data_IF_329618312360
#
_entry.id   IF_329618312360
#
_cell.length_a   1.000
_cell.length_b   1.000
_cell.length_c   1.000
_cell.angle_alpha   90.00
_cell.angle_beta   90.00
_cell.angle_gamma   90.00
#
_symmetry.space_group_name_H-M   'P 1'
#
loop_
_entity.id
_entity.type
_entity.pdbx_description
1 polymer ?
#
# COMPACT_ATOMS: atom_id res chain seq x y z
N UNK A 1 -8.38 11.87 17.06
CA UNK A 1 -7.40 11.18 16.65
C UNK A 1 -6.56 11.83 15.83
N UNK A 2 -5.32 12.09 16.14
CA UNK A 2 -4.01 12.23 15.93
C UNK A 2 -3.62 11.22 14.62
N UNK A 3 -3.76 11.93 13.41
CA UNK A 3 -3.75 11.24 12.31
C UNK A 3 -2.09 11.26 11.98
N UNK A 4 -1.11 10.88 12.94
CA UNK A 4 -0.14 11.19 13.43
C UNK A 4 0.93 9.52 12.83
N UNK A 5 1.06 9.45 11.46
CA UNK A 5 2.14 7.87 11.05
C UNK A 5 3.40 8.82 11.13
N UNK A 6 4.24 7.50 11.85
CA UNK A 6 5.82 7.67 12.19
C UNK A 6 6.51 7.80 11.13
N UNK A 7 6.41 7.07 9.66
CA UNK A 7 7.32 7.53 8.49
C UNK A 7 5.80 7.15 7.13
N UNK A 8 6.42 7.38 5.70
CA UNK A 8 5.57 7.17 4.62
C UNK A 8 7.56 6.36 4.06
N UNK A 9 7.38 5.53 3.12
CA UNK A 9 7.81 5.14 2.32
C UNK A 9 7.24 5.47 0.70
N UNK A 10 8.00 5.92 -0.16
CA UNK A 10 7.41 6.14 -1.25
C UNK A 10 8.53 5.49 -2.60
N UNK A 11 7.91 4.85 -3.77
CA UNK A 11 9.06 4.30 -4.25
C UNK A 11 8.32 4.88 -5.76
N UNK A 12 9.44 5.30 -6.53
CA UNK A 12 9.17 5.98 -7.44
C UNK A 12 10.46 5.45 -8.89
N UNK A 13 11.23 4.54 -8.53
CA UNK A 13 11.67 3.89 -9.69
C UNK A 13 12.30 2.28 -8.90
N UNK A 14 12.90 1.60 -9.60
CA UNK A 14 14.18 0.96 -9.07
C UNK A 14 15.18 1.28 -8.07
N UNK A 15 15.43 2.57 -8.18
CA UNK A 15 16.84 3.11 -7.86
C UNK A 15 16.41 4.91 -7.09
N UNK A 16 14.75 4.94 -6.94
CA UNK A 16 14.60 5.97 -6.39
C UNK A 16 13.08 5.68 -5.29
N UNK A 17 13.71 5.19 -3.85
CA UNK A 17 12.82 4.59 -3.10
C UNK A 17 13.03 5.53 -1.84
N UNK A 18 12.36 6.22 -1.81
CA UNK A 18 12.59 6.89 -0.25
C UNK A 18 11.43 6.34 0.91
N UNK A 19 12.40 6.75 2.25
CA UNK A 19 11.78 6.67 3.12
C UNK A 19 12.07 8.09 4.32
N UNK A 20 10.78 8.47 4.57
CA UNK A 20 10.40 9.82 5.72
C UNK A 20 9.78 9.68 6.16
N UNK A 21 10.26 9.44 7.48
CA UNK A 21 10.34 9.85 9.14
C UNK A 21 9.35 11.26 9.34
N UNK A 22 8.72 10.70 9.81
CA UNK A 22 7.57 12.33 10.72
C UNK A 22 8.42 12.60 12.28
N UNK A 23 8.59 13.99 12.36
CA UNK A 23 9.01 14.45 13.62
C UNK A 23 8.67 15.80 13.51
N UNK A 24 9.92 16.30 14.68
CA UNK A 24 9.70 17.50 14.95
C UNK A 24 9.78 18.45 13.52
N UNK A 25 10.50 18.25 12.75
CA UNK A 25 10.96 19.34 11.01
C UNK A 25 10.25 18.84 10.45
N UNK A 26 9.61 17.37 9.68
CA UNK A 26 8.65 17.25 9.26
C UNK A 26 7.32 16.54 9.74
N UNK A 27 6.10 17.16 9.99
CA UNK A 27 4.89 16.84 10.17
C UNK A 27 3.85 16.30 9.32
N UNK A 28 3.59 15.42 9.98
CA UNK A 28 2.21 14.17 9.10
C UNK A 28 1.40 14.94 8.32
N UNK A 29 0.97 15.57 8.78
CA UNK A 29 0.27 16.99 7.96
C UNK A 29 0.60 18.02 6.68
N UNK A 30 2.21 18.01 6.91
CA UNK A 30 3.36 19.15 6.00
C UNK A 30 3.30 17.82 4.61
N UNK A 31 3.23 16.86 5.69
CA UNK A 31 3.61 15.08 4.21
C UNK A 31 2.61 14.84 3.55
N UNK A 32 1.24 15.10 3.81
CA UNK A 32 -0.06 14.92 3.50
C UNK A 32 -0.37 16.02 2.32
N UNK A 33 0.11 17.56 2.57
CA UNK A 33 -0.34 18.33 1.85
C UNK A 33 0.55 17.87 0.94
N UNK A 34 2.00 18.10 0.85
CA UNK A 34 2.84 17.90 0.06
C UNK A 34 2.74 15.99 -1.21
N UNK A 35 1.99 15.29 -0.47
CA UNK A 35 1.26 13.97 -1.42
C UNK A 35 -0.09 14.65 -2.01
N UNK A 36 -0.71 15.39 -1.72
CA UNK A 36 -2.23 15.74 -2.18
C UNK A 36 -1.33 16.47 -3.70
N UNK A 37 -0.61 17.05 -3.47
CA UNK A 37 0.38 18.25 -4.52
C UNK A 37 0.89 17.47 -5.35
N UNK A 38 1.02 15.92 -5.12
CA UNK A 38 2.15 15.38 -6.53
C UNK A 38 1.21 14.82 -7.35
N UNK A 39 1.69 15.66 -8.55
CA UNK A 39 1.05 15.08 -9.80
C UNK A 39 1.71 13.51 -10.61
N UNK A 40 0.90 12.80 -10.02
CA UNK A 40 1.23 11.29 -10.63
C UNK A 40 0.38 10.48 -11.64
N UNK A 41 1.00 9.75 -12.63
CA UNK A 41 0.24 9.21 -13.44
C UNK A 41 -0.79 8.23 -12.68
N UNK A 42 -0.14 7.82 -11.52
CA UNK A 42 -0.75 6.30 -10.91
C UNK A 42 -0.46 6.48 -9.46
N UNK A 43 -1.44 5.73 -8.78
CA UNK A 43 -0.97 5.39 -6.93
C UNK A 43 -0.99 4.29 -7.45
N UNK A 44 -0.15 3.58 -6.93
CA UNK A 44 0.26 2.02 -5.81
C UNK A 44 0.28 1.94 -4.94
N UNK A 45 -0.41 1.13 -4.34
CA UNK A 45 -0.73 0.66 -3.00
C UNK A 45 -0.33 -1.10 -2.69
N UNK A 46 0.38 -1.56 -1.69
CA UNK A 46 0.33 -2.57 -1.33
C UNK A 46 -0.91 -3.15 -0.90
N UNK A 47 -1.31 -2.10 0.05
CA UNK A 47 -2.95 -2.23 0.52
C UNK A 47 -3.46 -0.91 0.79
N UNK A 48 -4.35 -0.50 -0.32
CA UNK A 48 -4.90 0.37 -0.53
C UNK A 48 -5.94 1.30 0.29
N UNK A 49 -6.98 0.23 1.14
CA UNK A 49 -7.85 0.55 2.20
C UNK A 49 -7.56 1.03 3.31
N UNK A 50 -6.01 0.53 4.05
CA UNK A 50 -5.48 0.56 5.13
C UNK A 50 -4.49 1.70 4.94
N UNK A 51 -3.87 1.44 3.69
CA UNK A 51 -3.16 3.49 3.34
C UNK A 51 -4.48 4.47 3.17
N UNK A 52 -5.59 4.34 2.71
CA UNK A 52 -6.25 5.54 2.53
C UNK A 52 -6.68 6.21 3.74
N UNK A 53 -6.89 5.02 4.82
CA UNK A 53 -7.13 5.28 6.36
C UNK A 53 -6.05 6.55 7.03
N UNK A 54 -4.72 6.04 6.77
CA UNK A 54 -3.93 7.10 7.06
C UNK A 54 -3.26 7.96 6.18
N UNK A 55 -3.75 8.24 5.00
CA UNK A 55 -3.82 9.50 4.59
C UNK A 55 -4.73 10.70 4.19
N UNK A 56 -5.80 10.62 5.25
CA UNK A 56 -7.06 10.77 5.55
C UNK A 56 -7.16 12.23 5.02
N UNK A 57 -6.67 13.39 4.72
CA UNK A 57 -6.59 14.47 4.06
C UNK A 57 -7.07 14.34 2.14
N UNK A 58 -6.94 13.61 1.82
CA UNK A 58 -6.87 13.08 0.31
C UNK A 58 -8.29 12.75 0.00
N UNK A 59 -8.78 13.79 -0.59
CA UNK A 59 -9.86 14.04 -1.06
C UNK A 59 -10.19 12.69 -2.48
N UNK A 60 -10.13 11.76 -2.83
CA UNK A 60 -9.88 10.75 -3.94
C UNK A 60 -11.73 11.09 -4.48
N UNK A 61 -12.13 12.18 -5.74
CA UNK A 61 -13.03 12.02 -6.16
C UNK A 61 -13.07 10.58 -7.48
N UNK A 62 -14.12 10.37 -7.30
CA UNK A 62 -14.68 9.45 -8.01
C UNK A 62 -13.71 8.79 -9.89
N UNK A 63 -14.39 10.13 -10.39
CA UNK A 63 -13.07 9.73 -11.58
C UNK A 63 -11.34 9.81 -11.58
N UNK A 64 -10.97 9.89 -10.74
CA UNK A 64 -9.16 9.51 -10.46
C UNK A 64 -9.53 8.15 -9.66
N UNK A 65 -10.37 7.20 -9.45
CA UNK A 65 -10.39 5.91 -9.36
C UNK A 65 -9.32 5.31 -9.85
N UNK A 66 -9.57 5.41 -11.11
CA UNK A 66 -8.64 4.66 -12.29
C UNK A 66 -7.32 4.54 -12.26
N UNK A 67 -6.93 6.09 -11.83
CA UNK A 67 -5.15 6.08 -11.26
C UNK A 67 -4.79 4.91 -9.88
N UNK A 68 -5.33 4.18 -9.24
CA UNK A 68 -5.20 3.37 -8.46
C UNK A 68 -4.84 2.44 -8.55
N UNK A 69 -4.02 1.56 -8.03
CA UNK A 69 -3.56 0.41 -7.96
C UNK A 69 -3.19 -0.51 -6.42
N UNK A 70 -4.50 -1.46 -6.07
CA UNK A 70 -3.90 -2.30 -4.68
C UNK A 70 -3.31 -3.30 -5.52
N UNK A 71 -2.05 -3.44 -4.58
CA UNK A 71 -1.39 -5.06 -4.88
C UNK A 71 -2.36 -6.20 -4.66
N UNK A 72 -2.47 -6.66 -2.99
CA UNK A 72 -3.08 -7.16 -2.91
C UNK A 72 -4.39 -7.80 -3.16
N UNK A 73 -5.66 -6.81 -3.75
CA UNK A 73 -6.46 -7.12 -4.24
C UNK A 73 -6.18 -7.52 -5.54
N UNK A 74 -5.29 -7.20 -6.60
CA UNK A 74 -4.67 -8.26 -7.65
C UNK A 74 -4.42 -9.52 -7.27
N UNK A 75 -3.50 -9.70 -6.57
CA UNK A 75 -2.85 -10.91 -6.12
C UNK A 75 -4.12 -12.14 -5.85
N UNK A 76 -5.28 -11.28 -4.59
CA UNK A 76 -6.19 -11.98 -4.80
C UNK A 76 -7.15 -12.98 -5.92
N UNK A 77 -7.28 -11.76 -6.86
CA UNK A 77 -8.12 -12.51 -7.83
C UNK A 77 -7.26 -13.43 -8.83
N UNK A 78 -6.16 -13.02 -8.50
CA UNK A 78 -5.39 -14.29 -9.74
C UNK A 78 -5.25 -15.39 -8.43
N UNK A 79 -5.16 -15.82 -7.40
CA UNK A 79 -5.21 -17.11 -6.49
C UNK A 79 -6.19 -16.76 -5.41
N UNK A 80 -7.21 -16.48 -5.32
CA UNK A 80 -7.89 -16.36 -3.80
C UNK A 80 -7.60 -18.02 -3.07
N UNK A 81 -7.08 -18.69 -3.38
CA UNK A 81 -7.11 -19.88 -2.55
C UNK A 81 -6.13 -19.64 -0.90
N UNK A 82 -5.30 -18.60 -1.11
CA UNK A 82 -4.23 -18.19 -0.24
C UNK A 82 -5.34 -17.19 0.63
N UNK A 83 -4.44 -17.40 2.12
CA UNK A 83 -5.65 -16.74 3.08
C UNK A 83 -4.64 -15.19 3.29
N UNK A 84 -3.43 -14.82 2.46
CA UNK A 84 -2.93 -13.49 2.73
C UNK A 84 -1.98 -13.30 1.84
N UNK A 85 -1.72 -12.61 1.65
CA UNK A 85 -1.12 -12.07 0.47
C UNK A 85 0.13 -10.73 1.01
N UNK A 86 1.13 -11.11 1.70
CA UNK A 86 2.51 -9.85 2.16
C UNK A 86 3.47 -10.09 0.94
N UNK A 87 3.87 -8.69 1.40
CA UNK A 87 5.13 -8.30 0.16
C UNK A 87 5.85 -9.50 -0.28
N UNK A 88 6.44 -10.42 1.03
CA UNK A 88 7.44 -11.38 0.36
C UNK A 88 6.86 -12.59 -0.36
N UNK A 89 5.63 -12.80 0.18
CA UNK A 89 5.07 -13.79 -1.12
C UNK A 89 4.77 -13.26 -2.52
N UNK A 90 4.10 -12.29 -2.24
CA UNK A 90 3.98 -11.35 -3.87
C UNK A 90 5.09 -11.18 -4.40
N UNK A 91 6.43 -10.70 -3.88
CA UNK A 91 7.28 -10.76 -4.41
C UNK A 91 8.33 -12.26 -5.13
N UNK A 92 8.09 -12.98 -4.48
CA UNK A 92 8.39 -14.67 -4.71
C UNK A 92 7.66 -15.30 -6.19
N UNK A 93 6.19 -15.33 -5.60
CA UNK A 93 5.44 -16.02 -6.22
C UNK A 93 5.16 -14.94 -8.07
N UNK A 94 5.48 -13.59 -7.96
CA UNK A 94 5.05 -13.20 -9.62
C UNK A 94 6.47 -12.48 -10.11
N UNK A 95 7.56 -12.32 -9.33
CA UNK A 95 8.64 -11.42 -9.16
C UNK A 95 9.78 -12.39 -9.48
N UNK A 96 9.83 -13.61 -8.79
CA UNK A 96 11.05 -14.51 -8.51
C UNK A 96 11.68 -14.04 -7.65
N UNK A 97 11.91 -13.23 -6.49
CA UNK A 97 12.17 -12.66 -5.87
C UNK A 97 12.51 -13.00 -4.27
N UNK A 98 13.27 -13.23 -3.62
CA UNK A 98 13.39 -13.61 -2.01
C UNK A 98 13.59 -12.60 -1.30
N UNK A 99 12.56 -12.23 -0.63
CA UNK A 99 12.40 -11.12 0.22
C UNK A 99 12.43 -11.40 1.23
N UNK A 100 12.52 -10.99 3.09
CA UNK A 100 12.61 -11.50 3.98
C UNK A 100 11.31 -11.09 4.54
N UNK A 101 10.09 -11.78 4.83
CA UNK A 101 9.01 -11.30 5.35
C UNK A 101 8.94 -10.38 6.23
N UNK A 102 7.93 -9.64 6.35
CA UNK A 102 7.94 -8.34 7.37
C UNK A 102 7.70 -9.30 9.18
N UNK A 103 7.52 -10.42 9.39
CA UNK A 103 8.21 -11.34 10.14
C UNK A 103 9.27 -11.42 10.54
N UNK A 104 10.06 -11.86 9.67
CA UNK A 104 11.67 -11.87 9.54
C UNK A 104 12.47 -10.35 10.24
N UNK A 105 11.50 -9.28 9.92
CA UNK A 105 12.41 -8.04 10.09
C UNK A 105 11.57 -7.68 11.49
N UNK A 106 10.46 -7.69 12.14
CA UNK A 106 9.96 -6.96 13.28
C UNK A 106 10.06 -7.93 13.96
N UNK A 107 9.85 -9.43 13.74
CA UNK A 107 9.94 -10.27 15.16
C UNK A 107 8.67 -10.28 15.42
N UNK A 108 8.83 -9.86 17.13
CA UNK A 108 7.34 -9.53 17.65
C UNK A 108 7.45 -8.66 18.10
N UNK A 109 8.02 -7.25 17.48
CA UNK A 109 7.82 -5.65 17.58
C UNK A 109 7.35 -4.97 16.72
N UNK A 110 6.62 -4.37 17.01
CA UNK A 110 5.65 -3.14 16.01
C UNK A 110 6.55 -2.20 15.68
N UNK A 111 6.39 -1.87 14.97
CA UNK A 111 7.32 -0.96 13.89
C UNK A 111 8.02 0.01 14.14
N UNK A 112 7.37 0.69 15.44
CA UNK A 112 7.94 1.80 16.49
C UNK A 112 8.45 1.22 17.46
N UNK A 113 8.36 0.51 17.58
CA UNK A 113 9.53 -0.78 18.88
C UNK A 113 10.89 -0.59 17.96
N UNK A 114 10.63 -1.50 16.59
CA UNK A 114 11.66 -1.58 15.78
C UNK A 114 12.73 -0.17 14.82
N UNK A 115 11.98 0.73 14.91
CA UNK A 115 12.51 1.84 14.49
C UNK A 115 13.67 2.54 15.48
N UNK A 116 13.15 2.09 16.70
CA UNK A 116 14.16 2.62 17.83
C UNK A 116 15.06 1.50 17.93
N UNK A 117 14.88 0.18 18.08
CA UNK A 117 15.87 -1.16 18.30
C UNK A 117 17.07 -1.24 17.08
N UNK A 118 16.40 -1.36 16.03
CA UNK A 118 17.13 -1.25 14.47
C UNK A 118 16.33 -0.54 13.29
N UNK A 119 16.82 0.15 13.25
CA UNK A 119 16.19 1.12 12.14
C UNK A 119 16.17 1.09 10.67
N UNK A 120 17.66 0.56 10.87
CA UNK A 120 17.91 -0.14 9.10
C UNK A 120 16.74 -1.38 8.44
N UNK A 121 16.49 -2.02 9.56
CA UNK A 121 15.31 -3.19 9.31
C UNK A 121 13.97 -2.55 9.13
N UNK A 122 13.91 -1.40 9.71
CA UNK A 122 12.34 -1.12 9.65
C UNK A 122 11.83 -0.45 8.35
N UNK A 123 13.47 0.30 7.84
CA UNK A 123 13.63 1.03 6.71
C UNK A 123 13.17 0.26 5.58
N UNK A 124 14.17 -0.90 5.73
CA UNK A 124 14.37 -1.80 4.64
C UNK A 124 12.82 -2.80 4.45
N UNK A 125 12.32 -3.35 5.71
CA UNK A 125 10.81 -3.87 5.77
C UNK A 125 9.94 -2.81 4.78
N UNK A 126 10.24 -1.63 4.88
CA UNK A 126 8.90 -0.33 4.55
C UNK A 126 9.46 -0.14 2.98
N UNK A 127 10.60 0.06 2.80
CA UNK A 127 10.74 0.00 1.54
C UNK A 127 11.01 -1.17 0.42
N UNK A 128 10.75 -2.51 1.04
CA UNK A 128 10.76 -3.23 0.25
C UNK A 128 9.37 -3.70 -0.06
N UNK A 129 8.45 -3.50 0.94
CA UNK A 129 7.19 -3.30 1.01
C UNK A 129 6.59 -2.81 -0.54
N UNK A 130 6.76 -0.99 -0.25
CA UNK A 130 6.42 -0.58 -1.71
C UNK A 130 7.25 -0.74 -2.87
N UNK A 131 8.62 -0.93 -2.49
CA UNK A 131 8.78 -1.82 -3.82
C UNK A 131 8.58 -2.86 -4.61
N UNK A 132 7.88 -3.58 -3.93
CA UNK A 132 7.53 -5.17 -4.38
C UNK A 132 5.76 -4.75 -4.91
N UNK A 133 4.91 -3.61 -4.39
CA UNK A 133 4.19 -3.14 -5.02
C UNK A 133 4.03 -2.48 -6.16
N UNK A 134 5.08 -1.89 -6.42
CA UNK A 134 5.47 -1.13 -7.58
C UNK A 134 6.19 -1.92 -8.80
N UNK A 135 6.66 -2.95 -8.49
CA UNK A 135 7.38 -3.68 -9.61
C UNK A 135 6.21 -4.66 -9.85
N UNK A 136 5.41 -5.18 -8.74
CA UNK A 136 4.59 -6.38 -9.50
C UNK A 136 3.41 -5.97 -9.89
N UNK A 137 3.25 -4.29 -9.95
CA UNK A 137 1.76 -4.17 -10.88
C UNK A 137 2.01 -4.74 -12.33
N UNK A 138 2.80 -4.08 -13.14
CA UNK A 138 2.73 -4.43 -14.86
C UNK A 138 2.35 -6.41 -14.60
N UNK A 139 3.08 -6.87 -14.09
CA UNK A 139 3.10 -8.53 -14.05
C UNK A 139 1.44 -8.85 -13.22
N UNK A 140 1.20 -8.68 -12.43
CA UNK A 140 -0.03 -8.71 -12.02
C UNK A 140 -1.36 -8.27 -12.89
N UNK A 141 -1.01 -6.92 -13.43
CA UNK A 141 -2.18 -6.53 -14.04
C UNK A 141 -1.97 -7.40 -15.80
N UNK A 142 -0.82 -8.11 -16.28
CA UNK A 142 -0.54 -9.05 -17.00
C UNK A 142 -1.60 -10.63 -16.50
N UNK A 143 -1.24 -10.58 -16.06
CA UNK A 143 -2.08 -12.13 -15.20
C UNK A 143 -3.18 -11.78 -14.86
N UNK A 144 -4.10 -10.55 -14.31
CA UNK A 144 -5.29 -10.25 -14.50
C UNK A 144 -5.86 -10.74 -16.04
N UNK A 145 -5.73 -9.62 -16.91
CA UNK A 145 -5.52 -9.91 -17.98
C UNK A 145 -5.28 -11.16 -18.85
N UNK A 146 -4.59 -12.24 -18.87
CA UNK A 146 -4.73 -13.46 -19.26
C UNK A 146 -5.79 -14.39 -18.97
N UNK A 147 -6.14 -14.37 -17.38
CA UNK A 147 -7.31 -14.61 -17.04
C UNK A 147 -8.79 -14.41 -16.85
N UNK A 148 -9.31 -13.12 -17.76
CA UNK A 148 -10.04 -12.50 -17.90
C UNK A 148 -10.61 -11.97 -16.49
N UNK A 149 -9.95 -11.86 -15.74
CA UNK A 149 -10.11 -11.00 -14.73
C UNK A 149 -10.43 -9.02 -14.04
N UNK A 150 -9.07 -9.06 -15.53
CA UNK A 150 -8.88 -7.35 -15.39
C UNK A 150 -10.12 -6.60 -15.34
N UNK A 151 -11.19 -6.82 -16.10
CA UNK A 151 -12.75 -5.93 -15.93
C UNK A 151 -12.99 -5.79 -14.75
N UNK A 152 -13.02 -7.44 -13.95
CA UNK A 152 -13.58 -7.39 -12.68
C UNK A 152 -12.98 -6.59 -11.38
N UNK A 153 -11.08 -6.71 -12.18
CA UNK A 153 -10.89 -5.60 -10.98
C UNK A 153 -10.96 -4.34 -10.97
N UNK A 154 -11.07 -3.50 -12.37
CA UNK A 154 -11.48 -2.81 -12.74
C UNK A 154 -12.29 -1.78 -12.10
N UNK A 155 -14.02 -2.94 -12.58
CA UNK A 155 -14.81 -2.21 -12.75
C UNK A 155 -15.92 -2.50 -11.36
N UNK A 156 -14.97 -3.58 -10.48
CA UNK A 156 -15.52 -4.09 -9.44
C UNK A 156 -15.20 -4.06 -8.53
N UNK A 157 -13.96 -4.88 -8.02
CA UNK A 157 -13.38 -4.69 -6.83
C UNK A 157 -11.95 -3.50 -6.66
N UNK A 158 -11.89 -2.80 -6.94
CA UNK A 158 -10.73 -1.84 -7.05
C UNK A 158 -11.81 -0.83 -6.38
N UNK A 159 -13.46 -0.48 -7.36
CA UNK A 159 -14.19 0.32 -6.91
C UNK A 159 -14.53 0.05 -5.32
N UNK A 160 -14.64 -1.22 -4.96
CA UNK A 160 -15.29 -1.74 -3.71
C UNK A 160 -14.33 -0.85 -2.44
N UNK A 161 -12.94 -1.07 -2.96
CA UNK A 161 -12.17 -0.95 -1.56
C UNK A 161 -12.12 0.80 -1.14
N UNK A 162 -12.47 1.72 -2.31
CA UNK A 162 -13.63 3.12 -1.98
C UNK A 162 -14.81 3.32 -1.18
N UNK A 163 -15.90 2.02 -1.28
CA UNK A 163 -16.47 2.04 -0.57
C UNK A 163 -16.64 1.43 0.84
N UNK A 164 -15.74 0.58 0.75
CA UNK A 164 -15.37 0.08 2.16
C UNK A 164 -15.14 1.01 2.84
N UNK A 165 -13.83 1.81 2.27
CA UNK A 165 -13.20 2.92 2.97
C UNK A 165 -14.58 3.82 3.65
N UNK A 166 -15.25 4.33 2.52
CA UNK A 166 -16.02 5.42 2.82
C UNK A 166 -17.35 4.75 4.29
N UNK A 167 -17.47 3.52 3.80
CA UNK A 167 -18.31 3.06 4.70
C UNK A 167 -17.51 2.87 6.21
N UNK A 168 -16.61 2.69 6.46
CA UNK A 168 -15.42 2.44 7.62
C UNK A 168 -15.32 3.98 8.34
N UNK A 169 -14.93 5.05 7.25
CA UNK A 169 -15.04 6.16 7.90
C UNK A 169 -16.70 6.56 8.42
N UNK A 170 -17.99 6.24 7.96
CA UNK A 170 -19.06 7.21 8.33
C UNK A 170 -19.34 5.90 9.45
N UNK A 171 -19.10 4.71 9.68
CA UNK A 171 -19.26 3.68 11.11
C UNK A 171 -20.59 3.13 10.48
N UNK A 172 -21.23 2.71 11.92
CA UNK A 172 -22.31 2.26 12.05
C UNK A 172 -22.68 2.48 13.09
N UNK A 173 -23.82 3.29 13.31
CA UNK A 173 -24.26 3.38 14.48
C UNK A 173 -25.31 1.81 14.73
N UNK A 174 -25.12 1.15 16.36
CA UNK A 174 -26.19 0.58 16.91
C UNK A 174 -27.14 0.99 17.43
N UNK A 175 -28.70 0.63 17.65
CA UNK A 175 -28.86 0.94 18.41
C UNK A 175 -29.71 -0.11 19.39
#
# INVERSE_FOLDING_TARGET
>A
VSNDYLAVSICFSEEDIYFICTGDEISSSFLDEKLNTLEVKSWISPDLKTNLHRFKSKEIKADDRDRYFDMMVAAYLINPLVGEYPYDAVAKDYLGLMLSSKKDYLGKLDFTQMMKEDEKKAVDCACYEVYTAWKSKPVLLQKLKEMDMLTLYKDIELPLVFVLYDMENEGIRAD
#
